data_IF_256120428025
#
_entry.id   IF_256120428025
#
_cell.length_a   1.000
_cell.length_b   1.000
_cell.length_c   1.000
_cell.angle_alpha   90.00
_cell.angle_beta   90.00
_cell.angle_gamma   90.00
#
_symmetry.space_group_name_H-M   'P 1'
#
loop_
_entity.id
_entity.type
_entity.pdbx_description
1 polymer ?
#
# COMPACT_ATOMS: atom_id res chain seq x y z
N UNK A 1 -18.00 -4.28 6.62
CA UNK A 1 -16.74 -4.42 5.91
C UNK A 1 -15.90 -3.88 5.54
N UNK A 2 -14.71 -3.85 5.52
CA UNK A 2 -13.49 -3.07 5.63
C UNK A 2 -12.66 -3.38 4.05
N UNK A 3 -12.13 -2.80 3.87
CA UNK A 3 -11.13 -2.84 2.68
C UNK A 3 -9.52 -2.19 3.35
N UNK A 4 -8.53 -3.32 2.61
CA UNK A 4 -7.18 -2.85 2.66
C UNK A 4 -6.77 -2.72 1.26
N UNK A 5 -5.91 -1.93 0.75
CA UNK A 5 -5.32 -1.67 0.08
C UNK A 5 -3.64 -1.76 -0.45
N UNK A 6 -3.16 -2.41 -0.64
CA UNK A 6 -1.67 -2.94 -0.62
C UNK A 6 -1.23 -1.85 -1.73
N UNK A 7 -0.15 -1.08 -1.35
CA UNK A 7 0.54 -0.20 -2.54
C UNK A 7 2.59 -0.95 -2.45
N UNK A 8 2.67 -1.00 -3.15
CA UNK A 8 4.24 -1.06 -3.12
C UNK A 8 5.11 0.15 -3.55
N UNK A 9 5.61 0.81 -3.17
CA UNK A 9 6.54 1.82 -3.41
C UNK A 9 6.67 2.13 -5.10
N UNK A 10 6.75 3.40 -5.67
CA UNK A 10 7.01 3.09 -6.82
C UNK A 10 8.52 2.99 -6.98
N UNK A 11 8.90 2.68 -8.84
CA UNK A 11 10.47 2.60 -8.97
C UNK A 11 11.37 3.82 -8.35
N UNK A 12 12.09 3.32 -7.16
CA UNK A 12 13.31 4.19 -6.35
C UNK A 12 14.63 4.11 -7.72
N UNK A 13 15.13 5.61 -7.00
CA UNK A 13 16.22 5.82 -7.58
C UNK A 13 17.70 5.08 -7.05
N UNK A 14 18.96 5.50 -7.41
CA UNK A 14 20.20 4.75 -6.59
C UNK A 14 21.07 6.26 -6.97
N UNK A 15 20.88 7.55 -6.12
CA UNK A 15 22.35 8.41 -6.56
C UNK A 15 23.37 8.18 -5.64
N UNK A 16 24.41 8.28 -5.77
CA UNK A 16 25.57 8.52 -5.26
C UNK A 16 25.29 8.74 -3.79
N UNK A 17 25.91 8.32 -2.73
CA UNK A 17 26.06 8.27 -1.33
C UNK A 17 24.48 8.18 -0.60
N UNK A 18 23.51 7.58 -1.22
CA UNK A 18 22.64 8.14 -0.57
C UNK A 18 22.40 6.72 -0.03
N UNK A 19 21.64 6.71 1.28
CA UNK A 19 21.32 5.58 2.01
C UNK A 19 20.28 4.79 1.65
N UNK A 20 19.98 4.27 1.71
CA UNK A 20 18.61 2.51 1.45
C UNK A 20 17.28 3.59 1.71
N UNK A 21 16.85 3.89 2.67
CA UNK A 21 16.04 4.79 3.37
C UNK A 21 15.58 6.23 2.75
N UNK A 22 16.68 6.89 2.37
CA UNK A 22 16.71 8.06 1.63
C UNK A 22 16.72 7.98 0.78
N UNK A 23 16.41 7.20 -0.40
CA UNK A 23 16.63 6.93 -1.98
C UNK A 23 15.11 7.33 -2.12
N UNK A 24 15.68 8.41 -3.23
CA UNK A 24 14.21 9.14 -4.14
C UNK A 24 13.81 8.14 -5.02
N UNK A 25 12.09 8.48 -5.19
CA UNK A 25 11.55 7.96 -6.26
C UNK A 25 12.54 8.62 -7.80
N UNK A 26 13.04 7.49 -8.71
CA UNK A 26 13.10 7.94 -10.11
C UNK A 26 12.08 8.62 -11.15
N UNK A 27 12.28 8.87 -12.01
CA UNK A 27 11.50 9.87 -12.89
C UNK A 27 10.31 8.70 -13.31
N UNK A 28 10.52 7.59 -13.73
CA UNK A 28 9.57 6.67 -13.98
C UNK A 28 8.56 6.37 -13.15
N UNK A 29 9.00 6.02 -11.93
CA UNK A 29 8.37 5.81 -10.52
C UNK A 29 7.24 6.90 -10.46
N UNK A 30 7.90 8.32 -10.74
CA UNK A 30 6.80 9.43 -9.98
C UNK A 30 5.96 9.05 -11.40
N UNK A 31 5.90 9.11 -12.31
CA UNK A 31 4.99 8.71 -13.51
C UNK A 31 4.52 7.50 -13.53
N UNK A 32 4.81 6.56 -13.20
CA UNK A 32 4.18 5.10 -12.58
C UNK A 32 2.90 5.44 -11.39
N UNK A 33 3.50 6.22 -10.22
CA UNK A 33 2.76 6.44 -9.35
C UNK A 33 1.70 7.43 -9.80
N UNK A 34 1.89 8.32 -10.34
CA UNK A 34 0.95 9.47 -10.85
C UNK A 34 -0.07 9.23 -12.25
N UNK A 35 0.09 7.71 -12.71
CA UNK A 35 -0.89 7.23 -13.54
C UNK A 35 -2.02 6.19 -12.76
N UNK A 36 -1.20 5.53 -11.46
CA UNK A 36 -1.59 4.06 -11.05
C UNK A 36 -2.71 5.39 -9.90
N UNK A 37 -2.42 6.27 -9.77
CA UNK A 37 -3.11 6.76 -8.52
C UNK A 37 -4.49 7.46 -9.12
N UNK A 38 -4.31 8.64 -10.51
CA UNK A 38 -5.33 8.54 -11.52
C UNK A 38 -5.95 7.45 -11.95
N UNK A 39 -5.79 6.27 -12.33
CA UNK A 39 -6.22 5.03 -12.82
C UNK A 39 -7.40 4.65 -11.42
N UNK A 40 -7.11 4.32 -10.48
CA UNK A 40 -7.56 4.01 -8.85
C UNK A 40 -8.62 4.88 -9.04
N UNK A 41 -8.79 6.53 -8.78
CA UNK A 41 -9.40 7.16 -8.65
C UNK A 41 -10.34 7.11 -9.94
N UNK A 42 -10.19 7.57 -11.04
CA UNK A 42 -11.68 7.03 -11.89
C UNK A 42 -11.95 5.08 -11.89
N UNK A 43 -11.57 4.59 -11.75
CA UNK A 43 -12.21 3.11 -11.42
C UNK A 43 -13.27 3.85 -9.52
N UNK A 44 -13.27 4.34 -9.38
CA UNK A 44 -14.00 4.30 -8.45
C UNK A 44 -13.81 3.72 -7.36
N UNK A 45 -12.35 3.34 -6.93
CA UNK A 45 -11.69 3.10 -5.87
C UNK A 45 -11.41 4.10 -4.69
N UNK A 46 -12.12 3.72 -4.02
CA UNK A 46 -12.54 4.89 -2.26
C UNK A 46 -11.35 4.21 -1.46
N UNK A 47 -10.84 5.08 -0.74
CA UNK A 47 -9.62 4.93 -0.11
C UNK A 47 -10.37 6.67 0.85
N UNK A 48 -9.85 6.13 2.52
CA UNK A 48 -10.52 7.24 3.65
C UNK A 48 -9.02 7.28 4.56
N UNK A 49 -8.00 6.54 4.64
CA UNK A 49 -6.97 6.81 5.29
C UNK A 49 -5.78 6.39 4.56
N UNK A 50 -4.85 6.81 4.98
CA UNK A 50 -3.19 6.24 4.06
C UNK A 50 -2.33 6.23 5.19
N UNK A 51 -1.63 4.79 5.26
CA UNK A 51 -0.41 4.78 5.77
C UNK A 51 0.31 4.16 5.37
N UNK A 52 1.83 5.08 5.43
CA UNK A 52 3.25 4.88 4.89
C UNK A 52 4.28 4.53 5.56
N UNK A 53 5.49 3.53 5.00
CA UNK A 53 6.61 3.54 5.32
C UNK A 53 6.96 5.16 5.60
N UNK A 54 7.90 5.54 6.71
CA UNK A 54 8.58 6.52 6.35
C UNK A 54 9.53 6.67 5.88
N UNK A 55 10.13 5.29 4.88
CA UNK A 55 11.66 5.89 4.30
C UNK A 55 10.91 6.41 2.69
N UNK A 56 11.94 7.41 2.15
CA UNK A 56 11.71 8.61 1.29
C UNK A 56 10.74 7.99 -0.21
N UNK A 57 10.81 7.28 -0.94
CA UNK A 57 10.59 6.34 -1.60
C UNK A 57 9.20 5.86 -2.05
N UNK A 58 8.59 5.73 -0.48
CA UNK A 58 7.35 5.08 -0.24
C UNK A 58 6.70 6.03 0.19
N UNK A 59 6.92 7.30 1.09
CA UNK A 59 6.32 8.37 1.61
C UNK A 59 6.03 9.15 0.60
N UNK A 60 6.79 9.19 -0.89
CA UNK A 60 6.87 10.18 -1.89
C UNK A 60 5.48 9.60 -2.38
N UNK A 61 5.68 8.05 -2.47
CA UNK A 61 4.49 7.33 -3.54
C UNK A 61 3.52 7.73 -2.93
N UNK A 62 2.81 7.45 -1.60
CA UNK A 62 1.59 7.82 -1.09
C UNK A 62 1.14 9.45 -1.03
N UNK A 63 2.44 10.15 -0.98
CA UNK A 63 1.81 12.00 -1.35
C UNK A 63 1.53 11.89 -2.61
N UNK A 64 2.05 11.02 -3.84
CA UNK A 64 1.54 11.39 -5.00
C UNK A 64 0.35 10.62 -5.08
N UNK A 65 -0.36 9.65 -4.96
CA UNK A 65 -1.28 9.10 -4.56
C UNK A 65 -2.35 10.00 -3.69
N UNK A 66 -2.08 10.49 -2.44
CA UNK A 66 -2.97 11.76 -2.18
C UNK A 66 -3.29 13.42 -2.77
N UNK A 67 -2.29 13.64 -3.81
CA UNK A 67 -2.36 14.14 -4.56
C UNK A 67 -4.20 14.34 -4.70
N UNK A 68 -4.82 12.61 -5.42
CA UNK A 68 -6.01 12.40 -5.91
C UNK A 68 -6.82 12.16 -5.39
N UNK A 69 -6.59 11.93 -3.59
CA UNK A 69 -7.40 11.35 -2.58
C UNK A 69 -7.77 12.70 -1.65
N UNK A 70 -6.99 13.50 -1.23
CA UNK A 70 -6.97 14.71 -0.38
C UNK A 70 -7.37 14.38 0.83
N UNK A 71 -6.40 13.35 1.78
CA UNK A 71 -6.93 12.61 2.98
C UNK A 71 -5.55 12.89 3.71
N UNK A 72 -5.68 12.12 5.29
CA UNK A 72 -4.68 12.71 6.07
C UNK A 72 -4.04 11.24 5.69
N UNK A 73 -2.06 11.39 6.11
CA UNK A 73 -0.99 10.62 5.92
C UNK A 73 -0.81 10.52 7.00
N UNK A 74 -1.11 8.91 7.64
CA UNK A 74 -0.08 8.56 8.59
C UNK A 74 1.51 7.91 7.94
N UNK A 75 2.00 7.48 9.49
CA UNK A 75 3.43 7.00 8.80
C UNK A 75 3.48 5.97 10.19
N UNK A 76 4.42 4.86 9.40
CA UNK A 76 4.40 3.77 10.97
C UNK A 76 5.83 3.11 10.07
N UNK A 77 6.71 3.23 11.18
CA UNK A 77 8.11 2.52 10.83
C UNK A 77 8.20 0.89 10.80
N UNK A 78 6.55 0.12 11.08
CA UNK A 78 6.85 -1.16 10.79
C UNK A 78 6.50 -1.53 9.34
N UNK A 79 6.13 -0.48 8.54
CA UNK A 79 6.17 -0.59 7.29
C UNK A 79 7.36 -0.61 6.21
N UNK A 80 8.02 -0.30 7.09
CA UNK A 80 10.04 -0.30 6.48
C UNK A 80 10.56 -1.58 6.16
N UNK A 81 10.84 -2.67 5.40
CA UNK A 81 11.29 -3.89 5.86
C UNK A 81 10.00 -4.55 6.70
N UNK A 82 8.80 -5.00 6.01
CA UNK A 82 8.10 -5.41 7.15
C UNK A 82 8.41 -6.77 7.12
N UNK A 83 7.92 -7.40 8.31
CA UNK A 83 7.44 -8.85 8.29
C UNK A 83 6.06 -8.87 8.02
N UNK A 84 5.32 -10.17 7.98
CA UNK A 84 3.87 -10.33 8.01
C UNK A 84 3.13 -9.82 9.00
N UNK A 85 3.72 -10.23 10.64
CA UNK A 85 3.23 -9.94 11.20
C UNK A 85 3.62 -8.44 11.94
N UNK A 86 4.53 -7.77 11.15
CA UNK A 86 4.09 -6.23 11.18
C UNK A 86 3.06 -5.12 10.75
N UNK A 87 3.05 -6.30 9.52
CA UNK A 87 1.22 -5.85 8.63
C UNK A 87 0.07 -6.09 9.49
N UNK A 88 0.00 -7.07 10.31
CA UNK A 88 -1.06 -7.45 11.29
C UNK A 88 -1.14 -6.61 12.34
N UNK A 89 0.22 -5.83 12.82
CA UNK A 89 0.23 -5.00 14.03
C UNK A 89 -0.25 -3.54 13.30
N UNK A 90 0.10 -3.25 12.49
CA UNK A 90 -0.38 -1.84 11.78
C UNK A 90 -1.88 -1.65 11.93
N UNK A 91 -2.66 -3.17 11.21
CA UNK A 91 -3.79 -3.39 11.09
C UNK A 91 -4.60 -3.27 12.24
N UNK A 92 -3.80 -3.74 13.25
CA UNK A 92 -4.96 -3.49 14.76
C UNK A 92 -4.80 -2.61 15.70
N UNK A 93 -3.69 -1.34 15.50
CA UNK A 93 -3.70 -0.47 15.50
C UNK A 93 -4.40 0.82 15.09
N UNK A 94 -5.38 0.49 13.67
CA UNK A 94 -6.12 1.30 12.91
C UNK A 94 -7.53 1.24 14.02
N UNK A 95 -7.76 2.53 13.38
CA UNK A 95 -9.12 3.34 14.06
C UNK A 95 -10.67 2.83 13.42
N UNK A 96 -11.78 2.12 13.84
CA UNK A 96 -12.56 1.36 13.46
C UNK A 96 -13.48 2.20 12.43
N UNK A 97 -13.25 3.82 12.67
CA UNK A 97 -14.12 4.72 11.63
C UNK A 97 -13.79 4.84 10.10
N UNK A 98 -12.35 4.10 9.96
CA UNK A 98 -12.10 4.10 8.49
C UNK A 98 -12.34 2.44 8.43
N UNK A 99 -13.05 2.32 7.18
CA UNK A 99 -13.22 1.77 6.18
C UNK A 99 -12.51 1.04 4.76
N UNK A 100 -11.94 1.85 4.65
CA UNK A 100 -10.63 1.82 3.35
C UNK A 100 -9.58 2.30 3.32
N UNK A 101 -8.68 1.89 4.04
CA UNK A 101 -6.96 1.95 4.29
C UNK A 101 -6.31 1.67 3.20
N UNK A 102 -5.37 2.36 2.87
CA UNK A 102 -3.88 1.83 1.74
C UNK A 102 -2.79 1.94 2.47
N UNK A 103 -2.01 1.07 2.21
CA UNK A 103 -0.95 0.86 3.08
C UNK A 103 0.43 0.99 1.92
N UNK A 104 1.24 2.05 1.92
CA UNK A 104 2.53 2.01 1.31
C UNK A 104 3.67 1.69 1.47
N UNK A 105 4.49 -0.16 1.15
CA UNK A 105 5.45 -0.28 1.78
C UNK A 105 6.22 -0.75 0.51
N UNK A 106 7.38 -2.24 1.39
CA UNK A 106 8.12 -2.34 0.33
C UNK A 106 8.01 -3.71 0.10
N UNK A 107 8.87 -4.44 -0.73
CA UNK A 107 9.16 -6.04 -0.68
C UNK A 107 10.37 -6.68 -0.24
N UNK A 108 10.51 -7.50 0.27
CA UNK A 108 9.35 -8.53 0.05
C UNK A 108 8.10 -8.74 0.83
N UNK A 109 8.39 -8.26 1.64
CA UNK A 109 7.25 -7.78 2.86
C UNK A 109 6.13 -7.60 2.46
N UNK A 110 5.60 -7.28 1.71
CA UNK A 110 4.32 -6.44 1.27
C UNK A 110 3.71 -7.61 0.33
N UNK A 111 4.44 -8.50 -0.67
CA UNK A 111 4.19 -9.92 -1.61
C UNK A 111 3.63 -11.15 -0.30
N UNK A 112 4.50 -11.10 0.65
CA UNK A 112 4.45 -12.25 1.55
C UNK A 112 3.19 -11.82 2.60
N UNK A 113 3.21 -11.02 2.51
CA UNK A 113 1.60 -11.07 3.61
C UNK A 113 0.58 -10.63 2.51
N UNK A 114 0.67 -10.39 1.40
CA UNK A 114 -0.89 -10.42 0.29
C UNK A 114 -1.01 -11.98 -0.28
N UNK A 115 -0.05 -12.92 -0.07
CA UNK A 115 -0.02 -14.34 0.02
C UNK A 115 -0.09 -15.07 1.46
N UNK A 116 -0.27 -14.24 2.17
CA UNK A 116 -0.66 -14.93 3.99
C UNK A 116 -2.12 -14.90 3.75
N UNK A 117 -2.53 -13.55 2.98
CA UNK A 117 -4.14 -13.41 3.22
C UNK A 117 -4.83 -13.75 2.05
N UNK A 118 -4.57 -14.17 1.14
CA UNK A 118 -5.26 -14.77 -0.08
C UNK A 118 -4.29 -15.98 -0.31
N UNK A 119 -5.35 -17.05 -1.78
CA UNK A 119 -4.91 -18.26 -2.16
C UNK A 119 -4.78 -17.80 -3.34
N UNK A 120 -4.23 -16.61 -3.80
CA UNK A 120 -3.60 -16.17 -5.06
C UNK A 120 -1.94 -15.86 -4.84
N UNK A 121 -1.16 -16.10 -5.95
CA UNK A 121 0.37 -15.67 -5.80
C UNK A 121 0.95 -14.58 -6.33
N UNK A 122 0.87 -13.47 -5.76
CA UNK A 122 1.15 -12.29 -5.50
C UNK A 122 2.79 -12.03 -5.83
N UNK A 123 3.16 -11.26 -6.74
CA UNK A 123 4.51 -10.41 -6.96
C UNK A 123 4.61 -9.10 -7.28
N UNK A 124 4.67 -8.16 -6.44
CA UNK A 124 4.09 -7.07 -6.36
C UNK A 124 5.32 -6.57 -7.24
N UNK A 125 4.58 -5.67 -8.25
CA UNK A 125 5.88 -5.17 -9.27
C UNK A 125 5.98 -3.43 -8.09
N UNK A 126 7.42 -2.64 -8.66
CA UNK A 126 7.15 -0.99 -8.35
C UNK A 126 5.44 -0.74 -8.37
N UNK A 127 4.82 0.09 -7.79
CA UNK A 127 4.27 0.86 -8.56
C UNK A 127 2.55 -0.18 -8.56
N UNK A 128 2.72 -1.51 -7.58
CA UNK A 128 1.66 -2.82 -7.95
C UNK A 128 0.66 -2.09 -7.01
N UNK A 129 -0.80 -2.43 -7.23
CA UNK A 129 -1.56 -2.24 -5.66
C UNK A 129 -2.78 -3.38 -5.88
N UNK A 130 -2.62 -4.47 -4.69
CA UNK A 130 -3.80 -4.54 -4.24
C UNK A 130 -4.66 -4.68 -3.62
N UNK A 131 -6.48 -4.98 -4.00
CA UNK A 131 -7.29 -4.57 -3.19
C UNK A 131 -7.95 -5.69 -2.68
N UNK A 132 -8.12 -5.49 -1.03
CA UNK A 132 -9.23 -6.79 -0.39
C UNK A 132 -9.92 -6.47 0.06
N UNK A 133 -11.17 -6.96 0.39
CA UNK A 133 -12.37 -6.71 1.07
C UNK A 133 -12.27 -7.84 1.97
N UNK A 134 -12.52 -7.30 3.60
CA UNK A 134 -12.58 -8.15 4.62
C UNK A 134 -14.14 -8.24 4.73
N UNK A 135 -14.43 -9.23 5.34
CA UNK A 135 -15.48 -9.68 6.30
C UNK A 135 -15.74 -9.39 7.54
N UNK A 136 -15.23 -8.00 8.08
CA UNK A 136 -15.33 -7.82 9.46
C UNK A 136 -16.16 -5.87 9.51
N UNK A 137 -16.45 -5.85 10.74
CA UNK A 137 -17.20 -4.14 10.90
C UNK A 137 -15.64 -3.76 12.55
N UNK A 138 -15.37 -4.32 13.11
CA UNK A 138 -13.47 -4.15 13.42
C UNK A 138 -12.36 -4.65 12.66
N UNK A 139 -10.95 -3.43 12.93
CA UNK A 139 -9.49 -4.08 12.59
C UNK A 139 -9.59 -5.29 13.13
N UNK A 140 -9.99 -5.38 14.39
CA UNK A 140 -9.32 -6.16 15.76
C UNK A 140 -9.79 -7.40 15.07
N UNK A 141 -10.83 -8.09 14.05
CA UNK A 141 -11.23 -8.91 13.93
C UNK A 141 -10.81 -9.13 12.85
N UNK A 142 -9.18 -8.36 12.21
CA UNK A 142 -8.78 -8.90 10.94
C UNK A 142 -8.60 -10.30 10.85
N UNK A 143 -8.10 -11.46 11.94
CA UNK A 143 -7.38 -12.07 11.97
C UNK A 143 -8.79 -13.35 11.46
N UNK A 144 -9.49 -13.95 11.92
CA UNK A 144 -10.23 -14.88 11.32
C UNK A 144 -11.50 -14.11 10.56
N UNK A 145 -11.39 -12.83 9.86
CA UNK A 145 -11.98 -12.52 8.61
C UNK A 145 -12.28 -13.47 7.47
N UNK A 146 -13.68 -13.47 6.64
CA UNK A 146 -12.65 -13.51 5.65
C UNK A 146 -12.38 -12.51 4.33
N UNK A 147 -11.31 -13.25 3.61
CA UNK A 147 -10.68 -11.93 2.80
C UNK A 147 -10.64 -12.55 1.45
N UNK A 148 -11.46 -11.44 0.49
CA UNK A 148 -11.68 -11.18 -0.88
C UNK A 148 -10.84 -10.75 -1.57
N UNK A 149 -9.88 -11.09 -3.06
CA UNK A 149 -9.56 -10.34 -3.59
C UNK A 149 -10.19 -9.75 -4.25
N UNK A 150 -10.37 -8.18 -4.07
CA UNK A 150 -10.85 -6.93 -5.39
C UNK A 150 -10.39 -7.08 -6.41
N UNK A 151 -9.38 -6.53 -6.90
CA UNK A 151 -8.60 -6.66 -7.75
C UNK A 151 -6.62 -6.33 -7.14
N UNK A 152 -6.02 -6.57 -8.91
CA UNK A 152 -4.49 -6.70 -8.45
C UNK A 152 -4.07 -5.46 -9.53
N UNK A 153 -3.78 -4.29 -9.81
CA UNK A 153 -2.90 -3.49 -10.65
C UNK A 153 -1.79 -3.32 -11.09
N UNK A 154 -1.62 -3.65 -12.11
CA UNK A 154 0.07 -3.49 -12.56
C UNK A 154 0.58 -2.10 -12.89
N UNK A 155 1.20 -1.41 -13.12
CA UNK A 155 1.59 -0.25 -13.66
C UNK A 155 1.52 -0.57 -15.48
N UNK A 156 2.83 -1.77 -15.85
CA UNK A 156 2.32 -2.02 -16.84
C UNK A 156 1.53 -2.46 -18.16
N UNK A 157 0.16 -2.86 -16.95
CA UNK A 157 -1.16 -3.50 -17.50
C UNK A 157 -2.59 -2.35 -17.25
N UNK A 158 -1.94 -1.30 -17.13
CA UNK A 158 -3.47 -0.02 -17.08
C UNK A 158 -3.25 0.97 -18.04
#
# INVERSE_FOLDING_TARGET
MKKLILVRHAKSDWPEETDDFDRPLADKGLEEAMNMSRFMKSNNISIDYLVSSPAVRALNTCKIFNQAYQLNIGTDEKLYNPSENNFHSVIYDLDDSHDSVAFFSHNNGISNFANSISNDIFHFPTCGVAGFEIECNSWAEFEGAQKKLLFFYEPGKI
#
